data_IF_768866138163
#
_entry.id   IF_768866138163
#
_cell.length_a   1.000
_cell.length_b   1.000
_cell.length_c   1.000
_cell.angle_alpha   90.00
_cell.angle_beta   90.00
_cell.angle_gamma   90.00
#
_symmetry.space_group_name_H-M   'P 1'
#
loop_
_entity.id
_entity.type
_entity.pdbx_description
1 polymer ?
#
# COMPACT_ATOMS: atom_id res chain seq x y z
N UNK A 1 30.31 37.02 -68.16
CA UNK A 1 30.59 35.57 -68.64
C UNK A 1 30.41 34.60 -67.49
N UNK A 2 29.69 33.85 -66.88
CA UNK A 2 29.51 32.48 -65.93
C UNK A 2 31.10 32.66 -65.20
N UNK A 3 30.69 33.22 -63.69
CA UNK A 3 30.72 32.77 -62.29
C UNK A 3 32.10 31.80 -62.41
N UNK A 4 33.39 32.35 -61.40
CA UNK A 4 34.03 31.84 -60.62
C UNK A 4 33.95 32.31 -59.21
N UNK A 5 33.99 31.27 -58.59
CA UNK A 5 34.74 31.18 -57.23
C UNK A 5 34.56 29.93 -56.29
N UNK A 6 36.27 29.51 -56.23
CA UNK A 6 36.18 28.09 -55.22
C UNK A 6 36.28 28.64 -54.10
N UNK A 7 35.74 27.95 -52.85
CA UNK A 7 36.30 28.72 -51.42
C UNK A 7 36.03 27.05 -50.89
N UNK A 8 36.96 26.31 -49.92
CA UNK A 8 37.37 25.06 -49.04
C UNK A 8 36.78 25.52 -48.10
N UNK A 9 35.55 24.17 -47.26
CA UNK A 9 36.38 24.12 -46.09
C UNK A 9 35.76 22.94 -45.46
N UNK A 10 35.90 22.70 -44.02
CA UNK A 10 36.65 21.72 -43.48
C UNK A 10 35.75 20.41 -43.08
N UNK A 11 35.83 18.85 -42.85
CA UNK A 11 34.80 18.04 -42.07
C UNK A 11 34.58 18.47 -40.89
N UNK A 12 33.58 17.40 -40.41
CA UNK A 12 33.66 17.00 -39.19
C UNK A 12 32.21 16.12 -39.52
N UNK A 13 32.44 15.08 -38.49
CA UNK A 13 32.11 13.34 -39.24
C UNK A 13 31.40 13.63 -37.73
N UNK A 14 30.22 13.31 -37.44
CA UNK A 14 29.72 11.96 -36.36
C UNK A 14 28.58 11.03 -36.96
N UNK A 15 28.95 9.69 -36.79
CA UNK A 15 28.51 9.15 -36.90
C UNK A 15 27.53 8.03 -36.04
N UNK A 16 26.35 7.78 -36.78
CA UNK A 16 25.06 7.55 -36.24
C UNK A 16 25.43 5.32 -35.96
N UNK A 17 25.71 5.15 -34.80
CA UNK A 17 25.46 3.56 -34.84
C UNK A 17 24.63 3.57 -33.70
N UNK A 18 23.56 2.42 -34.61
CA UNK A 18 23.08 1.36 -34.23
C UNK A 18 23.84 0.34 -33.61
N UNK A 19 23.13 -0.05 -32.24
CA UNK A 19 24.19 -1.34 -31.85
C UNK A 19 22.51 -1.80 -31.15
N UNK A 20 22.05 -2.96 -31.74
CA UNK A 20 21.75 -4.22 -30.83
C UNK A 20 23.10 -4.92 -30.75
N UNK A 21 22.84 -6.15 -29.70
CA UNK A 21 22.96 -7.61 -29.46
C UNK A 21 22.25 -8.53 -28.64
N UNK A 22 21.91 -8.95 -28.70
CA UNK A 22 21.51 -9.82 -27.86
C UNK A 22 22.84 -10.95 -27.97
N UNK A 23 23.28 -11.55 -26.50
CA UNK A 23 23.62 -12.83 -26.32
C UNK A 23 23.72 -13.54 -24.95
N UNK A 24 23.28 -14.42 -24.45
CA UNK A 24 23.31 -15.62 -23.72
C UNK A 24 23.89 -15.72 -22.30
N UNK A 25 22.98 -16.41 -20.84
CA UNK A 25 23.48 -17.26 -20.43
C UNK A 25 24.31 -17.32 -19.71
N UNK A 26 24.59 -17.07 -18.44
CA UNK A 26 25.55 -18.60 -17.66
C UNK A 26 24.64 -18.21 -16.02
N UNK A 27 24.94 -19.10 -15.72
CA UNK A 27 24.38 -19.49 -14.37
C UNK A 27 24.60 -19.15 -12.90
N UNK A 28 23.43 -19.18 -11.72
CA UNK A 28 23.72 -19.50 -10.82
C UNK A 28 24.83 -18.26 -9.43
N UNK A 29 24.26 -18.23 -8.47
CA UNK A 29 24.51 -17.47 -7.22
C UNK A 29 24.62 -16.03 -7.36
N UNK A 30 23.39 -15.32 -6.61
CA UNK A 30 23.69 -14.25 -5.59
C UNK A 30 21.84 -13.66 -5.00
N UNK A 31 21.85 -15.04 -3.76
CA UNK A 31 20.98 -14.78 -2.93
C UNK A 31 20.64 -13.48 -2.20
N UNK A 32 20.52 -12.52 -2.88
CA UNK A 32 20.36 -11.25 -2.14
C UNK A 32 18.59 -11.21 -1.12
N UNK A 33 19.16 -11.34 0.24
CA UNK A 33 18.40 -11.08 1.07
C UNK A 33 17.57 -10.24 1.12
N UNK A 34 16.03 -10.55 1.14
CA UNK A 34 15.10 -8.95 1.05
C UNK A 34 15.26 -8.56 2.43
N UNK A 35 15.51 -8.87 3.51
CA UNK A 35 15.97 -8.04 4.66
C UNK A 35 16.63 -7.10 4.89
N UNK A 36 17.28 -6.64 3.86
CA UNK A 36 18.76 -6.08 4.14
C UNK A 36 18.38 -4.94 3.29
N UNK A 37 16.97 -4.64 2.45
CA UNK A 37 16.83 -3.27 2.01
C UNK A 37 15.88 -2.82 2.84
N UNK A 38 15.53 -3.18 3.75
CA UNK A 38 14.67 -2.62 4.96
C UNK A 38 14.82 -2.05 5.44
N UNK A 39 16.14 -1.59 5.75
CA UNK A 39 16.66 -0.91 6.75
C UNK A 39 16.96 0.62 6.87
N UNK A 40 16.73 1.18 5.58
CA UNK A 40 16.74 2.67 5.33
C UNK A 40 15.77 3.17 5.07
N UNK A 41 14.76 4.19 6.32
CA UNK A 41 14.08 4.98 6.02
C UNK A 41 13.04 4.34 6.83
N UNK A 42 12.69 4.29 7.73
CA UNK A 42 11.33 4.17 9.10
C UNK A 42 11.57 5.02 10.25
N UNK A 43 11.37 5.53 10.98
CA UNK A 43 11.50 6.22 12.38
C UNK A 43 10.02 5.74 13.12
N UNK A 44 9.70 4.35 13.32
CA UNK A 44 9.00 3.81 13.97
C UNK A 44 8.91 4.10 15.29
N UNK A 45 8.51 5.53 16.16
CA UNK A 45 8.15 5.93 17.10
C UNK A 45 7.15 4.74 18.25
N UNK A 46 8.25 3.93 18.13
CA UNK A 46 7.84 2.49 19.41
C UNK A 46 7.99 3.57 20.84
N UNK A 47 7.45 3.63 22.13
CA UNK A 47 7.15 3.88 23.12
C UNK A 47 8.49 3.85 23.89
N UNK A 48 8.91 4.59 24.66
CA UNK A 48 10.14 4.45 25.63
C UNK A 48 11.33 4.76 24.97
N UNK A 49 12.17 5.95 25.13
CA UNK A 49 13.11 6.71 25.88
C UNK A 49 13.59 8.36 25.43
N UNK A 50 13.13 8.73 26.48
CA UNK A 50 13.94 9.92 27.26
C UNK A 50 14.09 11.28 26.25
N UNK A 51 12.65 12.79 27.49
CA UNK A 51 12.23 13.62 27.35
C UNK A 51 13.19 14.44 27.07
N UNK A 52 13.88 15.62 26.04
CA UNK A 52 14.32 16.18 26.32
C UNK A 52 14.78 17.05 24.59
N UNK A 53 13.70 18.03 24.17
CA UNK A 53 14.48 18.52 22.57
C UNK A 53 13.33 18.27 21.44
N UNK A 54 12.00 17.25 21.30
CA UNK A 54 11.61 17.42 20.45
C UNK A 54 10.36 17.49 20.78
N UNK A 55 9.88 18.56 21.80
CA UNK A 55 8.26 18.84 21.82
C UNK A 55 7.74 19.87 21.42
N UNK A 56 8.58 21.03 20.53
CA UNK A 56 8.13 22.59 20.19
C UNK A 56 7.64 22.26 18.82
N UNK A 57 8.12 21.38 18.13
CA UNK A 57 7.45 20.86 16.56
C UNK A 57 6.51 19.79 16.19
N UNK A 58 6.25 19.05 17.76
CA UNK A 58 4.79 18.22 17.32
C UNK A 58 3.76 18.91 18.27
N UNK A 59 4.05 19.80 18.98
CA UNK A 59 2.46 20.43 19.58
C UNK A 59 1.98 21.38 18.35
N UNK A 60 2.91 22.21 18.10
CA UNK A 60 2.50 23.46 16.50
C UNK A 60 1.47 23.02 15.65
N UNK A 61 2.29 21.25 15.33
CA UNK A 61 1.64 20.73 13.94
C UNK A 61 0.44 19.65 14.59
N UNK A 62 0.09 19.18 16.08
CA UNK A 62 -0.56 18.60 16.43
C UNK A 62 -2.35 19.50 16.38
N UNK A 63 -1.75 20.76 16.23
CA UNK A 63 -2.57 21.92 17.03
C UNK A 63 -3.31 22.61 15.91
N UNK A 64 -3.50 21.39 14.25
CA UNK A 64 -3.64 21.97 12.98
C UNK A 64 -4.44 20.32 12.59
N UNK A 65 -4.08 19.57 13.27
CA UNK A 65 -4.35 18.42 12.18
C UNK A 65 -5.52 17.86 12.99
N UNK A 66 -5.54 18.34 14.06
CA UNK A 66 -6.56 17.89 15.40
C UNK A 66 -8.10 18.50 15.07
N UNK A 67 -8.65 19.36 14.40
CA UNK A 67 -9.34 20.07 13.73
C UNK A 67 -10.18 19.63 12.97
N UNK A 68 -9.36 18.76 12.14
CA UNK A 68 -10.01 17.60 10.84
C UNK A 68 -10.38 16.80 11.62
N UNK A 69 -10.76 16.64 12.88
CA UNK A 69 -11.02 15.31 13.08
C UNK A 69 -12.07 15.76 13.96
N UNK A 70 -13.38 15.28 13.18
CA UNK A 70 -15.06 15.13 14.05
C UNK A 70 -15.25 14.61 15.54
N UNK A 71 -15.75 15.67 16.07
CA UNK A 71 -16.16 15.10 17.39
C UNK A 71 -17.23 13.52 17.20
N UNK A 72 -17.22 13.09 18.59
CA UNK A 72 -16.82 11.45 18.48
C UNK A 72 -15.95 10.39 18.23
N UNK A 73 -15.07 11.37 17.31
CA UNK A 73 -13.69 10.59 17.66
C UNK A 73 -12.61 10.76 17.80
N UNK A 74 -11.80 10.26 17.64
CA UNK A 74 -10.09 10.13 18.33
C UNK A 74 -9.06 9.95 17.42
N UNK A 75 -8.01 10.79 17.34
CA UNK A 75 -6.89 10.38 16.54
C UNK A 75 -6.04 8.70 16.62
N UNK A 76 -6.11 7.45 15.99
CA UNK A 76 -5.89 6.09 16.05
C UNK A 76 -4.30 6.44 15.44
N UNK A 77 -4.36 6.80 14.64
CA UNK A 77 -2.53 6.76 13.72
C UNK A 77 -2.49 8.14 13.04
N UNK A 78 -1.06 8.57 12.93
CA UNK A 78 -0.89 9.64 12.10
C UNK A 78 0.44 9.01 11.46
N UNK A 79 0.10 9.14 9.76
CA UNK A 79 1.16 8.90 8.60
C UNK A 79 1.78 9.91 7.94
N UNK A 80 2.64 10.24 7.39
CA UNK A 80 3.04 11.08 6.42
C UNK A 80 3.21 10.53 5.57
N UNK A 81 3.28 11.38 4.34
CA UNK A 81 4.12 10.60 2.79
C UNK A 81 3.45 11.79 1.62
N UNK A 82 4.33 12.21 0.62
CA UNK A 82 4.05 12.90 -0.45
C UNK A 82 2.69 12.21 -1.77
N UNK A 83 1.67 12.36 -1.43
CA UNK A 83 0.62 11.63 -2.43
C UNK A 83 0.20 12.51 -3.48
N UNK A 84 0.22 13.49 -3.30
CA UNK A 84 -0.03 14.79 -4.52
C UNK A 84 1.24 14.86 -5.59
N UNK A 85 2.46 14.32 -5.03
CA UNK A 85 4.11 14.72 -5.86
C UNK A 85 4.58 15.85 -6.18
N UNK A 86 4.35 16.99 -5.15
CA UNK A 86 4.10 17.87 -5.10
C UNK A 86 5.64 18.37 -4.21
N UNK A 87 6.12 17.10 -3.58
CA UNK A 87 7.56 17.41 -2.74
C UNK A 87 7.39 18.01 -1.37
N UNK A 88 5.87 17.75 -0.90
CA UNK A 88 5.60 17.83 0.64
C UNK A 88 5.07 16.88 1.55
N UNK A 89 5.28 16.79 2.52
CA UNK A 89 4.63 15.36 3.22
C UNK A 89 3.13 15.80 3.44
N UNK A 90 2.23 15.37 3.13
CA UNK A 90 0.63 15.60 3.40
C UNK A 90 0.89 14.08 4.24
N UNK A 91 -0.71 14.77 4.76
CA UNK A 91 -1.08 13.62 6.26
C UNK A 91 -2.39 13.03 5.79
N UNK A 92 -1.96 11.46 6.51
CA UNK A 92 -3.06 10.57 7.10
C UNK A 92 -3.49 10.17 7.97
N UNK A 93 -4.90 10.96 8.47
CA UNK A 93 -5.15 10.43 9.66
C UNK A 93 -6.06 8.95 9.53
N UNK A 94 -5.69 8.14 10.43
CA UNK A 94 -6.49 7.15 11.10
C UNK A 94 -7.28 7.46 12.35
N UNK A 95 -8.67 7.54 11.89
CA UNK A 95 -9.78 8.03 13.28
C UNK A 95 -10.65 6.98 13.71
N UNK A 96 -10.66 7.10 14.92
CA UNK A 96 -11.68 5.54 15.28
C UNK A 96 -12.56 6.20 16.31
N UNK A 97 -14.24 6.36 15.88
CA UNK A 97 -14.84 6.73 16.65
C UNK A 97 -15.03 6.43 18.05
N UNK A 98 -15.91 6.82 19.06
CA UNK A 98 -16.07 6.74 20.76
C UNK A 98 -17.25 6.43 21.12
N UNK A 99 -18.36 5.92 20.11
CA UNK A 99 -19.57 5.41 20.52
C UNK A 99 -19.24 4.69 21.96
N UNK A 100 -20.49 4.96 22.92
CA UNK A 100 -20.12 4.43 24.43
C UNK A 100 -21.20 2.39 23.70
N UNK A 101 -21.97 2.73 22.27
CA UNK A 101 -22.74 1.31 22.29
C UNK A 101 -21.67 0.37 21.42
N UNK A 102 -19.99 0.95 21.13
CA UNK A 102 -18.88 0.70 20.50
C UNK A 102 -18.19 -0.19 21.33
N UNK A 103 -18.48 -0.74 22.51
CA UNK A 103 -17.97 -0.83 23.71
C UNK A 103 -19.22 -2.31 23.71
N UNK A 104 -18.33 -3.54 23.65
CA UNK A 104 -19.17 -4.79 23.10
C UNK A 104 -18.30 -5.85 24.18
N UNK A 105 -19.11 -7.11 24.50
CA UNK A 105 -18.32 -7.81 24.93
C UNK A 105 -17.67 -9.05 23.38
N UNK A 106 -16.49 -9.59 23.60
CA UNK A 106 -16.05 -10.32 22.83
C UNK A 106 -16.45 -11.60 22.68
N UNK A 107 -15.91 -13.35 22.21
CA UNK A 107 -16.24 -14.37 22.59
C UNK A 107 -15.48 -14.62 23.25
N UNK A 108 -14.56 -13.83 24.50
CA UNK A 108 -14.18 -14.51 25.27
C UNK A 108 -14.82 -13.75 26.78
N UNK A 109 -15.87 -12.84 26.61
CA UNK A 109 -16.91 -12.24 27.59
C UNK A 109 -15.90 -10.90 28.25
N UNK A 110 -14.82 -10.50 27.50
CA UNK A 110 -14.27 -8.98 27.37
C UNK A 110 -14.75 -8.62 26.87
N UNK A 111 -14.71 -7.21 27.66
CA UNK A 111 -15.47 -5.33 27.11
C UNK A 111 -14.08 -5.57 26.05
N UNK A 112 -14.71 -4.99 24.09
CA UNK A 112 -13.72 -4.12 23.47
C UNK A 112 -13.96 -3.59 23.00
N UNK A 113 -13.21 -2.40 22.48
CA UNK A 113 -14.20 -1.22 21.49
C UNK A 113 -14.19 -1.80 20.29
N UNK A 114 -15.08 -2.28 19.76
CA UNK A 114 -15.24 -2.41 18.59
C UNK A 114 -15.97 -1.53 17.66
N UNK A 115 -15.77 -0.05 18.05
CA UNK A 115 -16.06 0.96 17.35
C UNK A 115 -15.19 0.88 15.72
N UNK A 116 -16.07 1.46 14.68
CA UNK A 116 -15.51 1.83 13.65
C UNK A 116 -14.26 2.29 13.19
N UNK A 117 -13.44 2.41 12.57
CA UNK A 117 -12.33 3.52 12.12
C UNK A 117 -12.12 4.06 10.55
N UNK A 118 -11.63 5.16 10.45
CA UNK A 118 -12.12 6.13 9.44
C UNK A 118 -10.49 6.56 8.82
N UNK A 119 -10.05 7.33 8.02
CA UNK A 119 -9.46 8.12 7.54
C UNK A 119 -9.20 9.26 6.84
N UNK A 120 -8.95 10.09 6.89
CA UNK A 120 -8.69 11.67 6.86
C UNK A 120 -7.32 11.80 6.06
N UNK A 121 -7.44 12.33 4.80
CA UNK A 121 -6.40 12.48 3.71
C UNK A 121 -6.33 13.77 3.91
N UNK A 122 -5.19 14.76 3.92
CA UNK A 122 -4.88 16.23 4.04
C UNK A 122 -3.50 16.40 3.34
N UNK A 123 -3.72 17.20 2.28
CA UNK A 123 -2.84 17.45 1.80
C UNK A 123 -1.96 19.31 2.36
N UNK A 124 -0.72 19.11 2.61
CA UNK A 124 0.07 20.22 3.38
C UNK A 124 0.29 21.28 2.59
N UNK A 125 0.08 22.20 2.58
CA UNK A 125 0.19 23.81 1.91
C UNK A 125 1.01 24.56 2.94
N UNK A 126 1.20 25.67 2.21
CA UNK A 126 2.22 26.66 3.00
C UNK A 126 1.75 27.24 4.10
N UNK A 127 0.31 27.08 4.30
CA UNK A 127 0.31 27.58 5.63
C UNK A 127 -0.34 26.64 6.42
N UNK A 128 -0.71 25.46 6.30
CA UNK A 128 -1.81 24.27 6.96
C UNK A 128 -1.84 23.37 6.34
N UNK A 129 -3.44 22.58 6.31
CA UNK A 129 -3.80 21.85 5.54
C UNK A 129 -5.31 22.01 4.77
N UNK A 130 -5.14 21.24 3.86
CA UNK A 130 -6.34 21.68 3.09
C UNK A 130 -7.15 19.85 2.74
N UNK A 131 -8.26 19.87 3.33
CA UNK A 131 -8.86 18.43 3.19
C UNK A 131 -8.75 17.83 1.95
N UNK A 132 -8.25 16.68 1.40
CA UNK A 132 -8.29 15.69 0.35
C UNK A 132 -8.99 14.96 0.17
N UNK A 133 -9.31 14.31 0.91
CA UNK A 133 -10.30 13.17 0.93
C UNK A 133 -10.57 12.70 2.48
N UNK A 134 -12.01 11.80 2.68
CA UNK A 134 -12.43 11.57 3.88
C UNK A 134 -13.23 10.44 3.84
N UNK A 135 -13.15 9.44 4.83
CA UNK A 135 -14.43 8.75 5.07
C UNK A 135 -14.39 7.79 6.25
N UNK A 136 -15.06 7.96 7.38
CA UNK A 136 -15.15 8.08 8.72
C UNK A 136 -14.99 6.65 9.66
N UNK A 137 -16.08 6.08 8.44
CA UNK A 137 -16.34 4.26 9.54
C UNK A 137 -16.25 3.12 8.02
N UNK A 138 -15.25 3.14 7.14
CA UNK A 138 -15.19 2.68 5.82
C UNK A 138 -14.28 1.29 6.88
N UNK A 139 -13.74 1.40 7.92
CA UNK A 139 -12.82 0.36 8.36
C UNK A 139 -13.59 -0.29 9.78
N UNK A 140 -12.82 -1.71 9.56
CA UNK A 140 -13.60 -2.43 11.16
C UNK A 140 -12.46 -2.02 12.05
N UNK A 141 -12.92 -2.67 13.52
CA UNK A 141 -12.30 -2.16 14.76
C UNK A 141 -10.57 -2.99 14.42
N UNK A 142 -9.72 -2.41 14.88
CA UNK A 142 -8.38 -3.72 15.35
C UNK A 142 -8.50 -5.04 16.48
N UNK A 143 -10.04 -4.94 16.95
CA UNK A 143 -10.85 -5.26 18.50
C UNK A 143 -11.21 -6.53 17.19
N UNK A 144 -11.88 -6.63 16.14
CA UNK A 144 -12.76 -7.90 15.51
C UNK A 144 -12.27 -8.70 16.07
N UNK A 145 -13.34 -10.09 15.64
CA UNK A 145 -12.96 -11.45 16.22
C UNK A 145 -12.14 -11.76 14.83
N UNK A 146 -10.87 -12.45 14.34
CA UNK A 146 -10.34 -12.65 13.25
C UNK A 146 -10.61 -14.64 13.12
N UNK A 147 -11.75 -14.58 13.77
CA UNK A 147 -12.35 -16.14 13.40
C UNK A 147 -11.31 -17.08 14.03
N UNK A 148 -10.55 -18.22 13.26
CA UNK A 148 -9.86 -19.27 14.08
C UNK A 148 -7.96 -18.31 14.04
N UNK A 149 -8.21 -17.20 13.89
CA UNK A 149 -6.59 -16.09 14.23
C UNK A 149 -7.18 -15.22 14.87
N UNK A 150 -5.92 -13.96 14.71
CA UNK A 150 -5.99 -12.48 14.99
C UNK A 150 -7.23 -11.72 13.93
N UNK A 151 -7.30 -10.73 14.29
CA UNK A 151 -8.00 -9.67 13.92
C UNK A 151 -6.99 -9.69 12.29
N UNK A 152 -6.83 -9.50 11.16
CA UNK A 152 -6.36 -8.66 10.39
C UNK A 152 -5.86 -7.22 10.80
N UNK A 153 -4.38 -7.29 10.63
CA UNK A 153 -3.93 -5.75 11.26
C UNK A 153 -3.81 -4.62 9.85
N UNK A 154 -4.78 -3.49 10.01
CA UNK A 154 -4.18 -2.68 9.06
C UNK A 154 -3.46 -1.97 8.67
N UNK A 155 -2.13 -1.56 7.81
CA UNK A 155 -1.15 -0.85 7.80
C UNK A 155 -1.49 0.19 6.34
N UNK A 156 -0.82 1.17 6.47
CA UNK A 156 -1.36 2.02 5.69
C UNK A 156 -0.37 2.67 5.35
N UNK A 157 0.52 2.91 3.87
CA UNK A 157 1.50 3.72 3.80
C UNK A 157 1.65 4.53 2.19
N UNK A 158 2.31 5.57 2.22
CA UNK A 158 2.41 5.70 0.92
C UNK A 158 3.67 5.22 0.09
N UNK A 159 3.26 4.81 -1.14
CA UNK A 159 4.11 4.22 -2.29
C UNK A 159 4.46 5.25 -3.40
N UNK A 160 4.92 5.77 -3.95
CA UNK A 160 5.54 6.73 -5.06
C UNK A 160 4.66 7.24 -5.36
N UNK A 161 3.37 8.10 -4.64
CA UNK A 161 2.80 8.89 -4.43
C UNK A 161 0.97 8.11 -4.93
N UNK A 162 1.22 7.16 -4.41
CA UNK A 162 -0.28 6.63 -4.34
C UNK A 162 -0.14 5.65 -2.67
N UNK A 163 -1.56 5.79 -1.85
CA UNK A 163 -1.90 5.44 -0.49
C UNK A 163 -2.04 3.57 -1.04
N UNK A 164 -1.62 3.45 -0.41
CA UNK A 164 -2.03 1.78 0.36
C UNK A 164 -2.67 1.41 1.25
N UNK A 165 -3.56 0.53 1.51
CA UNK A 165 -4.11 0.59 2.25
C UNK A 165 -4.04 -1.47 2.74
N UNK A 166 -3.34 -2.19 3.33
CA UNK A 166 -2.84 -3.26 3.29
C UNK A 166 -3.62 -4.09 4.71
N UNK A 167 -4.34 -5.06 4.49
CA UNK A 167 -4.62 -5.80 5.90
C UNK A 167 -3.89 -7.18 5.97
N UNK A 168 -2.91 -7.48 7.19
CA UNK A 168 -1.95 -8.45 7.29
C UNK A 168 -2.40 -9.31 8.31
N UNK A 169 -3.60 -10.71 7.74
CA UNK A 169 -4.07 -11.89 8.51
C UNK A 169 -2.63 -12.81 8.64
N UNK A 170 -1.30 -12.69 9.19
CA UNK A 170 -0.55 -13.24 9.80
C UNK A 170 -0.36 -14.58 8.63
N UNK A 171 -0.30 -15.84 9.18
CA UNK A 171 -0.46 -17.11 8.23
C UNK A 171 -0.99 -17.50 7.24
N UNK A 172 -2.10 -16.48 7.38
CA UNK A 172 -2.99 -16.67 6.02
C UNK A 172 -2.98 -15.48 5.20
N UNK A 173 -1.87 -14.84 5.24
CA UNK A 173 -1.65 -13.66 4.02
C UNK A 173 -2.14 -12.45 4.10
N UNK A 174 -2.46 -11.88 3.51
CA UNK A 174 -2.59 -10.52 2.94
C UNK A 174 -3.78 -9.85 1.94
N UNK A 175 -4.29 -8.68 1.80
CA UNK A 175 -4.70 -8.02 0.71
C UNK A 175 -5.07 -6.33 1.10
N UNK A 176 -4.61 -5.76 -0.13
CA UNK A 176 -4.28 -4.32 -0.23
C UNK A 176 -4.77 -3.69 -1.20
N UNK A 177 -4.91 -2.72 -1.03
CA UNK A 177 -5.75 -1.76 -1.85
C UNK A 177 -4.85 -1.12 -2.40
N UNK A 178 -4.39 -0.10 -3.99
CA UNK A 178 -4.07 0.56 -4.54
C UNK A 178 -4.87 2.25 -4.65
N UNK A 179 -4.34 2.89 -4.07
CA UNK A 179 -5.30 4.10 -4.12
C UNK A 179 -4.56 5.14 -5.17
N UNK A 180 -4.90 6.17 -6.06
CA UNK A 180 -4.28 7.90 -6.46
C UNK A 180 -5.16 8.35 -6.21
N UNK A 181 -4.76 9.98 -5.99
CA UNK A 181 -5.22 10.88 -5.85
C UNK A 181 -5.92 11.35 -7.29
N UNK A 182 -6.88 11.91 -8.12
CA UNK A 182 -7.00 11.52 -9.25
C UNK A 182 -8.99 12.26 -9.31
N UNK A 183 -9.12 13.20 -10.14
CA UNK A 183 -10.56 13.86 -10.01
C UNK A 183 -11.31 14.07 -8.50
N UNK A 184 -10.27 14.53 -7.74
CA UNK A 184 -10.99 15.37 -6.34
C UNK A 184 -10.86 14.33 -5.29
N UNK A 185 -10.51 13.25 -5.69
CA UNK A 185 -10.53 11.93 -4.39
C UNK A 185 -9.27 11.26 -4.83
N UNK A 186 -9.17 9.99 -3.86
CA UNK A 186 -8.36 8.52 -4.40
C UNK A 186 -9.00 7.88 -4.40
N UNK A 187 -8.72 7.76 -5.68
CA UNK A 187 -9.64 6.54 -6.80
C UNK A 187 -8.73 4.90 -6.70
N UNK A 188 -9.80 3.97 -6.39
CA UNK A 188 -8.92 2.47 -6.30
C UNK A 188 -8.27 2.24 -7.39
N UNK A 189 -6.79 2.08 -8.21
CA UNK A 189 -6.44 1.77 -9.17
C UNK A 189 -6.03 0.36 -9.20
N UNK A 190 -5.63 -0.18 -8.06
CA UNK A 190 -5.72 -1.83 -8.53
C UNK A 190 -5.72 -2.35 -6.75
N UNK A 191 -5.44 -3.86 -6.47
CA UNK A 191 -5.97 -4.68 -5.62
C UNK A 191 -4.60 -6.08 -6.26
N UNK A 192 -4.61 -5.98 -4.29
CA UNK A 192 -3.82 -6.77 -4.58
C UNK A 192 -4.01 -8.61 -3.62
N UNK A 193 -4.09 -9.85 -3.68
CA UNK A 193 -4.47 -10.34 -2.39
C UNK A 193 -3.84 -11.92 -2.59
N UNK A 194 -2.77 -12.33 -1.61
CA UNK A 194 -2.66 -13.62 -1.06
C UNK A 194 -3.05 -14.63 -0.07
N UNK A 195 -3.62 -15.90 -0.28
CA UNK A 195 -4.25 -16.55 0.52
C UNK A 195 -2.84 -17.86 0.70
N UNK A 196 -2.35 -17.93 2.66
CA UNK A 196 -1.27 -18.44 2.16
C UNK A 196 -1.51 -19.30 3.61
N UNK A 197 -1.02 -20.76 3.39
CA UNK A 197 -0.94 -21.71 5.31
C UNK A 197 0.79 -21.80 5.32
N UNK A 198 0.75 -21.16 6.47
CA UNK A 198 1.92 -21.13 6.72
C UNK A 198 2.83 -20.04 6.23
N UNK A 199 4.38 -20.76 5.58
CA UNK A 199 5.00 -20.24 4.45
C UNK A 199 4.54 -20.48 3.28
N UNK A 200 3.56 -21.20 3.31
CA UNK A 200 3.24 -21.81 1.78
C UNK A 200 2.20 -20.66 1.44
N UNK A 201 2.30 -19.54 0.26
CA UNK A 201 1.29 -19.36 -1.05
C UNK A 201 0.37 -20.17 -1.70
N UNK A 202 -0.88 -20.63 -1.12
CA UNK A 202 -1.81 -21.21 -2.13
C UNK A 202 -1.94 -20.59 -3.10
N UNK A 203 -2.67 -19.38 -3.22
CA UNK A 203 -3.17 -18.51 -4.46
C UNK A 203 -2.73 -16.75 -4.29
N UNK A 204 -2.70 -16.33 -5.23
CA UNK A 204 -2.72 -15.02 -5.18
C UNK A 204 -3.41 -14.24 -6.70
N UNK A 205 -4.08 -13.01 -6.08
CA UNK A 205 -4.73 -12.74 -6.77
C UNK A 205 -4.29 -10.87 -7.42
N UNK A 206 -4.20 -10.32 -8.71
CA UNK A 206 -4.00 -9.10 -8.65
C UNK A 206 -4.69 -8.48 -9.84
N UNK A 207 -5.34 -7.47 -9.51
CA UNK A 207 -6.61 -6.79 -10.00
C UNK A 207 -5.88 -5.37 -10.30
N UNK A 208 -5.56 -5.04 -11.72
CA UNK A 208 -5.35 -3.35 -12.39
C UNK A 208 -6.84 -3.18 -12.92
N UNK A 209 -7.10 -2.05 -11.93
CA UNK A 209 -8.66 -1.62 -12.15
C UNK A 209 -8.68 -0.58 -13.69
N UNK A 210 -7.62 0.20 -14.15
CA UNK A 210 -6.83 1.12 -14.85
C UNK A 210 -7.65 0.08 -16.33
N UNK A 211 -6.94 -1.33 -16.46
CA UNK A 211 -6.90 -2.04 -17.19
C UNK A 211 -7.92 -3.19 -17.32
N UNK A 212 -8.68 -3.15 -16.43
CA UNK A 212 -9.55 -4.07 -16.36
C UNK A 212 -8.72 -5.36 -15.91
N UNK A 213 -7.19 -5.87 -15.99
CA UNK A 213 -6.50 -6.85 -16.20
C UNK A 213 -6.76 -7.72 -14.69
N UNK A 214 -7.01 -9.05 -14.53
CA UNK A 214 -6.65 -9.93 -13.39
C UNK A 214 -5.29 -10.96 -14.07
N UNK A 215 -4.73 -11.26 -13.03
CA UNK A 215 -3.65 -12.12 -12.79
C UNK A 215 -3.92 -12.86 -11.82
N UNK A 216 -4.64 -14.18 -11.70
CA UNK A 216 -4.90 -15.13 -10.57
C UNK A 216 -3.52 -16.53 -10.64
N UNK A 217 -3.20 -16.43 -9.54
CA UNK A 217 -2.32 -16.78 -9.78
C UNK A 217 -1.73 -18.37 -8.52
N UNK A 218 -1.92 -19.51 -9.28
CA UNK A 218 -2.04 -20.67 -8.48
C UNK A 218 -1.23 -21.64 -7.91
N UNK A 219 -0.62 -22.17 -6.83
CA UNK A 219 0.15 -22.47 -6.65
C UNK A 219 0.18 -23.91 -6.88
N UNK A 220 0.90 -25.02 -7.80
CA UNK A 220 0.92 -25.76 -8.56
C UNK A 220 1.66 -27.40 -7.67
N UNK A 221 2.08 -26.85 -6.75
CA UNK A 221 3.06 -27.31 -5.70
C UNK A 221 2.61 -27.17 -4.44
N UNK A 222 1.45 -26.22 -3.69
CA UNK A 222 0.96 -26.54 -2.98
C UNK A 222 0.80 -27.02 -2.12
N UNK A 223 0.41 -28.51 -1.89
CA UNK A 223 0.00 -29.64 -1.76
C UNK A 223 1.53 -30.98 -1.32
N UNK A 224 2.51 -30.24 -2.00
CA UNK A 224 3.56 -30.80 -1.78
C UNK A 224 4.53 -30.59 -0.62
N UNK A 225 4.33 -29.40 -0.02
CA UNK A 225 4.90 -28.59 1.24
C UNK A 225 4.67 -30.13 2.21
N UNK A 226 5.32 -30.46 2.75
CA UNK A 226 5.71 -31.31 4.18
C UNK A 226 5.58 -30.53 5.58
N UNK A 227 4.84 -30.23 6.54
CA UNK A 227 5.20 -29.63 7.70
C UNK A 227 5.80 -30.33 8.63
N UNK A 228 6.22 -31.21 8.86
CA UNK A 228 6.85 -32.32 9.58
C UNK A 228 8.52 -32.97 8.97
N UNK A 229 8.59 -32.09 7.97
CA UNK A 229 9.67 -32.37 7.67
C UNK A 229 11.17 -31.33 8.23
N UNK A 230 12.15 -31.81 8.89
CA UNK A 230 13.37 -31.09 10.04
C UNK A 230 13.96 -30.24 8.25
N UNK A 231 13.74 -30.97 7.35
CA UNK A 231 14.32 -30.06 5.72
C UNK A 231 13.66 -29.07 5.27
N UNK A 232 14.47 -27.93 5.47
CA UNK A 232 13.76 -26.60 4.76
C UNK A 232 13.10 -27.11 3.48
N UNK A 233 11.73 -27.38 3.21
CA UNK A 233 11.01 -27.94 2.03
C UNK A 233 11.39 -27.47 0.70
N UNK A 234 12.44 -27.96 0.17
CA UNK A 234 13.07 -27.26 -0.75
C UNK A 234 12.38 -27.22 -1.81
N UNK A 235 10.71 -27.32 -2.14
CA UNK A 235 9.64 -27.17 -2.71
C UNK A 235 9.43 -26.06 -3.28
N UNK A 236 10.16 -25.01 -4.37
CA UNK A 236 9.86 -23.87 -4.45
C UNK A 236 8.76 -23.83 -5.20
N UNK A 237 8.08 -22.73 -4.95
CA UNK A 237 6.54 -22.20 -5.12
C UNK A 237 6.13 -22.32 -6.68
N UNK A 238 5.81 -22.73 -7.40
CA UNK A 238 4.99 -22.43 -8.78
C UNK A 238 4.11 -22.47 -9.44
N UNK A 239 3.88 -21.15 -9.55
CA UNK A 239 2.33 -20.79 -9.63
C UNK A 239 2.00 -20.83 -11.79
N UNK A 240 0.94 -21.40 -11.28
CA UNK A 240 -0.03 -21.39 -12.92
C UNK A 240 -0.95 -20.35 -13.22
N UNK A 241 -0.36 -19.39 -13.80
CA UNK A 241 -1.39 -18.16 -14.47
C UNK A 241 -2.62 -18.00 -14.97
N UNK A 242 -3.31 -17.58 -14.67
CA UNK A 242 -4.71 -17.13 -15.14
C UNK A 242 -4.71 -15.75 -15.54
N UNK A 243 -5.76 -15.46 -16.91
CA UNK A 243 -5.50 -13.71 -17.16
C UNK A 243 -7.00 -13.67 -17.28
N UNK A 244 -7.32 -12.68 -16.69
CA UNK A 244 -9.27 -12.28 -16.57
C UNK A 244 -9.57 -10.96 -16.94
N UNK A 245 -10.14 -10.88 -18.19
CA UNK A 245 -10.21 -9.13 -17.97
C UNK A 245 -11.87 -8.87 -18.33
N UNK A 246 -11.92 -7.92 -17.05
CA UNK A 246 -13.14 -7.45 -16.13
C UNK A 246 -13.83 -6.50 -17.30
N UNK A 247 -15.24 -6.56 -16.88
CA UNK A 247 -15.88 -5.10 -17.65
C UNK A 247 -15.35 -4.13 -17.39
N UNK A 248 -15.47 -2.97 -17.95
CA UNK A 248 -14.90 -1.43 -17.70
C UNK A 248 -15.83 -1.11 -16.96
N UNK A 249 -15.41 -0.48 -15.29
CA UNK A 249 -16.32 0.34 -14.52
C UNK A 249 -15.74 1.24 -14.30
N UNK A 250 -16.44 2.42 -14.12
CA UNK A 250 -15.57 3.40 -13.33
C UNK A 250 -15.03 3.09 -11.75
N UNK A 251 -13.70 3.55 -11.99
CA UNK A 251 -12.99 3.59 -10.22
C UNK A 251 -13.77 4.42 -9.59
N UNK A 252 -13.38 2.79 -8.27
CA UNK A 252 -14.27 3.70 -7.28
C UNK A 252 -13.39 4.88 -6.15
N UNK A 253 -14.28 5.38 -5.20
CA UNK A 253 -13.17 6.64 -4.44
C UNK A 253 -13.71 6.35 -3.25
N UNK A 254 -12.43 6.40 -2.33
CA UNK A 254 -12.13 6.18 -1.09
C UNK A 254 -13.07 6.51 -0.28
N UNK A 255 -13.71 8.09 -0.59
CA UNK A 255 -14.74 8.62 0.34
C UNK A 255 -15.90 7.96 -0.13
N UNK A 256 -16.52 7.08 -1.19
CA UNK A 256 -17.53 6.07 -1.37
C UNK A 256 -17.41 5.33 -1.16
N UNK A 257 -16.26 4.28 -0.07
CA UNK A 257 -16.74 2.81 0.28
C UNK A 257 -16.99 3.02 1.04
N UNK A 258 -17.85 2.20 1.68
CA UNK A 258 -18.74 1.96 2.81
C UNK A 258 -18.43 0.82 3.86
N UNK A 259 -18.01 -0.05 3.48
CA UNK A 259 -17.14 -0.73 4.38
C UNK A 259 -16.36 -1.34 3.47
N UNK A 260 -15.13 -1.88 3.82
CA UNK A 260 -13.90 -2.32 2.75
C UNK A 260 -13.96 -4.25 3.08
N UNK A 261 -14.71 -4.33 3.83
CA UNK A 261 -14.97 -6.29 4.42
C UNK A 261 -15.73 -6.56 3.68
N UNK A 262 -17.00 -5.92 3.36
CA UNK A 262 -17.80 -6.00 1.93
C UNK A 262 -17.18 -5.64 0.48
N UNK A 263 -16.16 -5.40 0.36
CA UNK A 263 -15.45 -5.24 -1.26
C UNK A 263 -15.76 -6.68 -2.25
N UNK A 264 -16.31 -6.42 -3.35
CA UNK A 264 -16.29 -7.57 -4.03
C UNK A 264 -15.56 -6.67 -5.67
N UNK A 265 -14.70 -7.87 -6.15
CA UNK A 265 -14.54 -7.54 -7.96
C UNK A 265 -14.97 -8.41 -8.77
N UNK A 266 -16.36 -8.49 -8.70
CA UNK A 266 -16.46 -8.88 -10.41
C UNK A 266 -16.87 -8.24 -11.48
#
# INVERSE_FOLDING_TARGET
>A
MKQVSKIILCLLCVAMALAGCRDKVRSKADAADPQAAVRQSMKRISKVEKQGDMHQYDVADQQRITDFIPKGYKLFEKISGDLNKDGLEDCVLIIKATRKDGFVKNSFDKVVDRNRRGIIILFTEKNGYKLASKNYNCFSSENEDGGNYFSPELWVEERKGNLYLRYCHGRYGYWEYCFRYQNSDFMLIGYEVSHDRGPVVLFKTSINFLTGIVYDDENINADKYDADSDDDSEIDEVFKRTVVKLKKKPLMKLSEIEDFDELRFE
#
